data_IF_570101560107
#
_entry.id   IF_570101560107
#
_cell.length_a   1.000
_cell.length_b   1.000
_cell.length_c   1.000
_cell.angle_alpha   90.00
_cell.angle_beta   90.00
_cell.angle_gamma   90.00
#
_symmetry.space_group_name_H-M   'P 1'
#
loop_
_entity.id
_entity.type
_entity.pdbx_description
1 polymer ?
#
# COMPACT_ATOMS: atom_id res chain seq x y z
N UNK A 1 6.11 11.06 -0.29
CA UNK A 1 4.61 11.78 -0.89
C UNK A 1 5.13 12.10 -2.44
N UNK A 2 4.00 12.13 -3.11
CA UNK A 2 3.61 13.00 -4.06
C UNK A 2 3.05 14.27 -3.88
N UNK A 3 2.83 15.59 -4.24
CA UNK A 3 2.39 16.57 -4.05
C UNK A 3 0.88 16.79 -4.18
N UNK A 4 0.23 15.82 -3.80
CA UNK A 4 -0.88 15.43 -3.12
C UNK A 4 -1.48 16.51 -2.18
N UNK A 5 -2.68 17.09 -1.76
CA UNK A 5 -2.98 17.84 -1.07
C UNK A 5 -3.19 17.30 0.25
N UNK A 6 -3.64 16.03 0.09
CA UNK A 6 -3.70 15.68 1.61
C UNK A 6 -1.96 14.91 2.34
N UNK A 7 -0.92 15.03 1.39
CA UNK A 7 0.33 15.11 1.99
C UNK A 7 0.95 16.43 2.23
N UNK A 8 0.22 17.41 1.74
CA UNK A 8 0.86 18.89 1.35
C UNK A 8 -0.29 19.82 1.81
N UNK A 9 -0.44 19.45 3.53
CA UNK A 9 -1.19 19.97 4.74
C UNK A 9 -0.50 19.92 6.06
N UNK A 10 -0.45 21.20 6.21
CA UNK A 10 0.44 21.54 8.08
C UNK A 10 0.14 20.52 9.28
N UNK A 11 -1.31 19.70 9.12
CA UNK A 11 -1.73 18.80 10.04
C UNK A 11 -1.27 17.51 9.91
N UNK A 12 -0.65 17.28 8.62
CA UNK A 12 0.32 15.91 7.98
C UNK A 12 1.92 16.27 8.61
N UNK A 13 2.14 17.18 8.26
CA UNK A 13 3.40 17.94 8.93
C UNK A 13 3.53 17.57 10.03
N UNK A 14 2.70 18.64 11.34
CA UNK A 14 2.85 18.09 12.44
C UNK A 14 2.81 16.96 12.91
N UNK A 15 2.25 16.03 12.36
CA UNK A 15 1.83 14.49 12.37
C UNK A 15 3.37 13.70 12.26
N UNK A 16 4.21 14.49 10.74
CA UNK A 16 5.44 13.80 10.71
C UNK A 16 6.90 14.04 12.01
N UNK A 17 6.20 15.00 12.40
CA UNK A 17 7.37 16.17 13.23
C UNK A 17 7.28 15.49 14.75
N UNK A 18 6.09 15.26 14.89
CA UNK A 18 5.75 14.66 16.57
C UNK A 18 6.00 12.97 16.31
N UNK A 19 6.41 12.69 14.92
CA UNK A 19 6.94 10.84 15.30
C UNK A 19 8.55 11.37 14.85
N UNK A 20 8.84 11.80 14.36
CA UNK A 20 10.31 12.05 14.33
C UNK A 20 10.47 11.25 12.83
N UNK A 21 9.32 11.62 11.89
CA UNK A 21 9.74 11.12 10.38
C UNK A 21 9.85 12.45 9.93
N UNK A 22 10.84 12.21 8.95
CA UNK A 22 11.52 13.17 7.74
C UNK A 22 10.46 13.17 6.47
N UNK A 23 9.64 13.70 6.18
CA UNK A 23 8.85 13.84 4.83
C UNK A 23 9.12 14.25 3.68
N UNK A 24 9.55 13.09 2.85
CA UNK A 24 9.92 13.61 1.37
C UNK A 24 8.71 13.79 0.28
N UNK A 25 9.35 14.74 -0.37
CA UNK A 25 8.57 14.98 -2.04
C UNK A 25 9.01 14.37 -3.08
N UNK A 26 7.98 13.20 -3.96
CA UNK A 26 8.91 13.41 -5.50
C UNK A 26 8.47 14.12 -6.00
N UNK A 27 9.52 14.29 -7.22
CA UNK A 27 9.78 15.20 -7.96
C UNK A 27 8.56 15.39 -8.90
N UNK A 28 8.17 17.01 -9.08
CA UNK A 28 7.08 17.30 -10.07
C UNK A 28 7.42 16.42 -11.32
N UNK A 29 5.77 15.79 -11.50
CA UNK A 29 5.58 15.30 -12.87
C UNK A 29 6.58 13.96 -13.03
N UNK A 30 7.11 13.61 -12.08
CA UNK A 30 7.77 12.08 -12.02
C UNK A 30 7.21 10.97 -11.55
N UNK A 31 5.71 10.28 -12.25
CA UNK A 31 4.66 9.45 -11.14
C UNK A 31 5.94 8.03 -11.06
N UNK A 32 7.02 7.85 -11.71
CA UNK A 32 7.72 6.70 -12.21
C UNK A 32 8.15 6.61 -10.57
N UNK A 33 8.27 7.16 -9.56
CA UNK A 33 9.14 7.66 -8.44
C UNK A 33 8.25 6.98 -7.18
N UNK A 34 6.59 7.33 -7.53
CA UNK A 34 5.53 6.01 -6.70
C UNK A 34 5.28 4.97 -7.59
N UNK A 35 6.01 4.78 -8.29
CA UNK A 35 5.80 3.61 -8.97
C UNK A 35 5.61 2.18 -8.52
N UNK A 36 6.75 2.14 -7.58
CA UNK A 36 6.25 0.66 -6.32
C UNK A 36 5.29 0.59 -5.60
N UNK A 37 5.06 2.05 -5.18
CA UNK A 37 3.57 2.08 -3.99
C UNK A 37 2.27 1.82 -4.77
N UNK A 38 2.55 2.72 -5.89
CA UNK A 38 1.27 2.62 -6.97
C UNK A 38 0.93 0.72 -7.65
N UNK A 39 2.01 -0.11 -7.79
CA UNK A 39 1.78 -1.47 -8.51
C UNK A 39 1.40 -1.91 -7.53
N UNK A 40 2.01 -1.74 -5.85
CA UNK A 40 1.23 -2.41 -4.95
C UNK A 40 -0.13 -2.02 -4.73
N UNK A 41 -0.67 -0.66 -4.43
CA UNK A 41 -1.91 -0.80 -4.47
C UNK A 41 -3.07 -1.33 -5.48
N UNK A 42 -2.53 -1.08 -6.46
CA UNK A 42 -3.76 -1.90 -7.91
C UNK A 42 -3.50 -3.65 -7.21
N UNK A 43 -2.26 -3.96 -7.10
CA UNK A 43 -2.42 -5.66 -6.22
C UNK A 43 -3.39 -5.65 -5.27
N UNK A 44 -3.21 -5.03 -4.08
CA UNK A 44 -4.18 -5.52 -3.12
C UNK A 44 -5.88 -5.01 -3.76
N UNK A 45 -5.65 -3.74 -4.38
CA UNK A 45 -7.57 -3.42 -4.99
C UNK A 45 -7.70 -4.20 -5.63
N UNK A 46 -6.95 -5.22 -6.82
CA UNK A 46 -7.23 -6.75 -7.93
C UNK A 46 -7.59 -7.90 -6.88
N UNK A 47 -6.65 -8.17 -5.93
CA UNK A 47 -6.89 -9.19 -4.76
C UNK A 47 -7.91 -8.80 -4.25
N UNK A 48 -8.42 -7.99 -3.49
CA UNK A 48 -9.72 -7.81 -3.04
C UNK A 48 -11.07 -7.80 -3.66
N UNK A 49 -11.31 -7.04 -5.02
CA UNK A 49 -12.21 -7.20 -5.79
C UNK A 49 -12.55 -8.47 -6.17
N UNK A 50 -11.21 -9.66 -7.21
CA UNK A 50 -11.28 -11.16 -6.80
C UNK A 50 -11.74 -11.86 -5.51
N UNK A 51 -11.43 -11.42 -4.66
CA UNK A 51 -11.67 -12.12 -3.18
C UNK A 51 -13.86 -12.11 -3.26
N UNK A 52 -14.00 -10.62 -3.39
CA UNK A 52 -15.71 -10.19 -3.27
C UNK A 52 -16.35 -10.94 -4.85
N UNK A 53 -16.20 -10.93 -6.04
CA UNK A 53 -16.85 -11.14 -7.07
C UNK A 53 -16.70 -12.67 -6.97
N UNK A 54 -15.55 -13.79 -6.31
CA UNK A 54 -15.97 -15.28 -6.07
C UNK A 54 -16.62 -15.63 -5.20
N UNK A 55 -17.11 -15.19 -4.22
CA UNK A 55 -18.05 -15.47 -3.54
C UNK A 55 -18.73 -14.39 -3.54
N UNK A 56 -19.15 -13.63 -4.54
CA UNK A 56 -20.58 -12.70 -4.90
C UNK A 56 -20.84 -11.92 -3.44
N UNK A 57 -20.01 -11.80 -3.08
CA UNK A 57 -19.84 -10.92 -1.48
C UNK A 57 -20.23 -9.34 -2.09
N UNK A 58 -21.17 -8.92 -1.09
CA UNK A 58 -21.46 -7.52 -0.97
C UNK A 58 -20.61 -6.37 -1.12
N UNK A 59 -20.34 -5.06 -1.85
CA UNK A 59 -19.43 -4.32 -1.46
C UNK A 59 -18.81 -3.64 -0.44
N UNK A 60 -20.02 -4.12 0.78
CA UNK A 60 -20.28 -3.67 1.98
C UNK A 60 -19.19 -4.46 2.46
N UNK A 61 -18.54 -5.59 2.35
CA UNK A 61 -16.76 -6.60 2.99
C UNK A 61 -16.06 -6.19 2.16
N UNK A 62 -15.96 -4.81 1.35
CA UNK A 62 -14.20 -4.46 0.87
C UNK A 62 -13.17 -4.30 1.72
N UNK A 63 -13.75 -4.04 2.92
CA UNK A 63 -12.44 -3.98 3.80
C UNK A 63 -11.73 -4.75 4.69
N UNK A 64 -13.08 -5.92 4.83
CA UNK A 64 -12.29 -7.39 4.93
C UNK A 64 -11.68 -8.02 4.02
N UNK A 65 -12.13 -7.70 2.91
CA UNK A 65 -11.52 -8.17 1.52
C UNK A 65 -10.01 -7.27 1.80
N UNK A 66 -9.87 -6.27 1.76
CA UNK A 66 -8.97 -5.24 1.74
C UNK A 66 -7.72 -5.75 2.67
N UNK A 67 -8.30 -6.60 3.92
CA UNK A 67 -7.45 -6.92 5.41
C UNK A 67 -6.83 -7.83 4.96
N UNK A 68 -7.60 -9.32 4.23
CA UNK A 68 -7.31 -10.15 3.78
C UNK A 68 -6.41 -10.28 2.74
N UNK A 69 -6.10 -9.45 1.78
CA UNK A 69 -5.87 -9.20 0.49
C UNK A 69 -3.94 -8.82 1.38
N UNK A 70 -3.92 -7.94 2.01
CA UNK A 70 -2.91 -7.27 2.68
C UNK A 70 -2.05 -8.51 3.44
N UNK A 71 -2.76 -8.99 4.11
CA UNK A 71 -2.58 -10.54 4.64
C UNK A 71 -1.79 -11.62 4.04
N UNK A 72 -2.16 -11.70 3.06
CA UNK A 72 -2.05 -12.90 1.81
C UNK A 72 -1.11 -12.41 1.27
N UNK A 73 -0.65 -11.22 0.63
CA UNK A 73 -0.02 -10.43 -0.20
C UNK A 73 1.68 -10.67 1.37
N UNK A 74 1.93 -10.02 2.31
CA UNK A 74 2.51 -10.27 2.92
C UNK A 74 3.56 -11.78 3.51
N UNK A 75 2.60 -12.88 2.93
CA UNK A 75 3.03 -14.18 3.73
C UNK A 75 2.94 -15.02 3.17
N UNK A 76 2.68 -14.58 1.57
CA UNK A 76 2.66 -16.07 0.09
C UNK A 76 3.81 -15.78 -0.73
N UNK A 77 3.36 -14.42 -1.41
CA UNK A 77 4.32 -13.82 -2.15
C UNK A 77 5.94 -13.64 -1.56
N UNK A 78 6.90 -14.25 -2.73
CA UNK A 78 8.26 -14.54 -2.52
C UNK A 78 9.11 -13.62 -3.16
N UNK A 79 9.87 -13.15 -2.61
CA UNK A 79 10.77 -12.07 -2.76
C UNK A 79 11.76 -13.01 -3.91
N UNK A 80 11.83 -12.82 -5.57
CA UNK A 80 12.34 -13.87 -6.28
C UNK A 80 13.76 -14.00 -6.10
N UNK A 81 14.67 -12.89 -5.73
CA UNK A 81 15.91 -12.66 -5.07
C UNK A 81 16.52 -13.26 -3.85
N UNK A 82 15.28 -13.32 -2.50
CA UNK A 82 15.72 -13.48 -1.45
C UNK A 82 14.97 -14.96 -0.89
N UNK A 83 13.72 -15.32 -1.77
CA UNK A 83 12.86 -16.60 -1.59
C UNK A 83 12.58 -16.53 -0.39
N UNK A 84 12.09 -14.87 0.23
CA UNK A 84 11.47 -15.25 1.63
C UNK A 84 10.20 -14.36 0.89
N UNK A 85 8.81 -14.34 2.21
CA UNK A 85 8.24 -13.54 2.17
C UNK A 85 8.72 -12.19 2.87
N UNK A 86 7.62 -11.01 2.29
CA UNK A 86 7.44 -10.12 2.92
C UNK A 86 7.80 -9.70 4.62
N UNK A 87 7.22 -10.55 5.19
CA UNK A 87 7.06 -10.84 6.73
C UNK A 87 8.10 -11.61 7.45
N UNK A 88 8.34 -12.19 6.57
CA UNK A 88 9.89 -13.16 6.94
C UNK A 88 11.22 -12.37 6.66
N UNK A 89 11.11 -11.07 5.80
CA UNK A 89 12.22 -9.97 5.93
C UNK A 89 12.44 -9.12 6.49
N UNK A 90 10.69 -8.46 7.20
CA UNK A 90 10.48 -7.60 8.49
C UNK A 90 10.96 -7.96 9.49
N UNK A 91 11.12 -9.06 9.98
CA UNK A 91 11.45 -9.87 11.07
C UNK A 91 12.53 -9.73 11.75
#
# INVERSE_FOLDING_TARGET
TDHGGEFECEPFEKLCDKYGVEHNYSSPRTPQQNGVVERKNRSLEEMSRTMLNEYHLPKSFWVEAMNTACYVINRVHLRREKLKTPYELWK
#
